data_IF_580445120288
#
_entry.id   IF_580445120288
#
_cell.length_a   1.000
_cell.length_b   1.000
_cell.length_c   1.000
_cell.angle_alpha   90.00
_cell.angle_beta   90.00
_cell.angle_gamma   90.00
#
_symmetry.space_group_name_H-M   'P 1'
#
loop_
_entity.id
_entity.type
_entity.pdbx_description
1 polymer ?
#
# COMPACT_ATOMS: atom_id res chain seq x y z
N UNK A 1 8.05 -27.86 -22.96
CA UNK A 1 7.32 -26.78 -22.43
C UNK A 1 7.67 -25.23 -22.20
N UNK A 2 7.61 -24.35 -22.72
CA UNK A 2 8.56 -23.38 -22.52
C UNK A 2 8.04 -22.59 -21.21
N UNK A 3 9.05 -22.42 -20.63
CA UNK A 3 9.18 -22.12 -18.76
C UNK A 3 7.83 -20.66 -18.67
N UNK A 4 6.81 -20.72 -18.30
CA UNK A 4 6.43 -19.38 -18.07
C UNK A 4 7.20 -18.52 -17.93
N UNK A 5 7.67 -17.69 -18.07
CA UNK A 5 8.63 -16.42 -17.24
C UNK A 5 7.52 -16.43 -16.03
N UNK A 6 7.78 -16.49 -14.95
CA UNK A 6 6.93 -16.29 -13.91
C UNK A 6 6.85 -14.26 -14.12
N UNK A 7 5.59 -14.41 -13.40
CA UNK A 7 5.02 -13.26 -13.98
C UNK A 7 5.01 -12.43 -12.46
N UNK A 8 5.69 -10.53 -12.47
CA UNK A 8 5.93 -9.94 -11.39
C UNK A 8 4.91 -10.12 -10.24
N UNK A 9 4.96 -10.13 -9.19
CA UNK A 9 3.75 -10.50 -8.40
C UNK A 9 2.51 -9.06 -8.45
N UNK A 10 1.18 -9.22 -8.14
CA UNK A 10 0.58 -7.90 -8.33
C UNK A 10 1.12 -6.92 -6.62
N UNK A 11 0.99 -6.01 -7.34
CA UNK A 11 1.52 -4.55 -6.10
C UNK A 11 0.40 -3.94 -5.67
N UNK A 12 -0.12 -4.11 -4.50
CA UNK A 12 -1.56 -3.16 -4.15
C UNK A 12 -0.48 -2.13 -3.43
N UNK A 13 -0.73 -1.03 -3.95
CA UNK A 13 -1.12 0.28 -3.16
C UNK A 13 -1.89 0.66 -2.27
N UNK A 14 -1.55 1.22 -1.09
CA UNK A 14 -2.97 1.05 -0.06
C UNK A 14 -2.79 2.34 0.66
N UNK A 15 -3.54 3.11 0.06
CA UNK A 15 -3.77 4.74 0.71
C UNK A 15 -4.77 4.64 2.04
N UNK A 16 -4.17 5.29 3.21
CA UNK A 16 -4.74 5.81 4.15
C UNK A 16 -5.50 7.52 4.30
N UNK A 17 -6.72 7.51 3.84
CA UNK A 17 -6.79 9.32 3.61
C UNK A 17 -6.96 9.79 4.98
N UNK A 18 -6.51 9.51 6.56
CA UNK A 18 -6.53 9.92 7.62
C UNK A 18 -4.93 10.00 8.08
N UNK A 19 -3.76 10.01 7.08
CA UNK A 19 -2.46 9.75 7.24
C UNK A 19 -1.97 10.66 7.43
N UNK A 20 -0.76 10.83 8.05
CA UNK A 20 0.06 11.88 8.40
C UNK A 20 0.20 13.50 8.69
N UNK A 21 -1.25 13.22 9.73
CA UNK A 21 -1.67 14.78 10.25
C UNK A 21 -0.71 14.95 11.44
N UNK A 22 0.15 14.25 12.38
CA UNK A 22 0.69 14.07 13.61
C UNK A 22 2.04 13.88 13.13
N UNK A 23 2.89 14.60 13.56
CA UNK A 23 4.67 13.99 13.49
C UNK A 23 5.11 14.58 14.81
N UNK A 24 5.40 12.83 15.42
CA UNK A 24 6.18 12.54 16.82
C UNK A 24 7.38 12.19 16.66
N UNK A 25 8.73 13.49 17.48
CA UNK A 25 9.68 12.68 17.28
C UNK A 25 10.30 11.48 18.35
N UNK A 26 10.65 10.11 18.10
CA UNK A 26 11.09 8.94 18.92
C UNK A 26 12.49 8.93 18.63
N UNK A 27 12.90 7.87 19.54
CA UNK A 27 14.17 7.47 19.44
C UNK A 27 13.68 6.22 19.32
N UNK A 28 14.40 5.80 18.10
CA UNK A 28 14.35 4.51 17.44
C UNK A 28 15.62 2.96 17.84
N UNK A 29 15.08 2.48 18.99
CA UNK A 29 15.91 1.29 19.44
C UNK A 29 15.77 -0.13 18.92
N UNK A 30 17.08 -0.81 18.55
CA UNK A 30 17.22 -2.10 17.70
C UNK A 30 17.25 -3.06 18.87
N UNK A 31 15.99 -3.95 18.84
CA UNK A 31 16.02 -4.93 19.92
C UNK A 31 16.00 -6.40 18.92
N UNK A 32 16.37 -7.33 19.70
CA UNK A 32 16.51 -8.51 19.14
C UNK A 32 15.44 -9.34 19.88
N UNK A 33 14.15 -9.43 19.65
CA UNK A 33 13.17 -9.87 20.12
C UNK A 33 12.51 -10.98 19.29
N UNK A 34 12.19 -12.16 19.93
CA UNK A 34 11.58 -13.21 18.59
C UNK A 34 10.28 -12.58 18.03
N UNK A 35 9.61 -12.28 18.70
CA UNK A 35 8.39 -11.33 18.50
C UNK A 35 8.56 -10.37 17.16
N UNK A 36 9.72 -9.74 16.87
CA UNK A 36 9.92 -8.64 15.87
C UNK A 36 11.12 -9.56 14.86
N UNK A 37 11.03 -10.71 14.40
CA UNK A 37 11.44 -11.74 13.63
C UNK A 37 11.68 -10.84 11.65
N UNK A 38 13.22 -10.17 11.44
CA UNK A 38 12.85 -9.70 10.21
C UNK A 38 12.54 -10.50 9.27
N UNK A 39 12.03 -11.16 8.89
CA UNK A 39 12.19 -12.16 7.78
C UNK A 39 12.45 -11.60 6.02
N UNK A 40 12.92 -12.40 5.27
CA UNK A 40 13.60 -11.54 3.91
C UNK A 40 12.38 -11.49 3.34
N UNK A 41 11.10 -12.25 3.05
CA UNK A 41 9.73 -11.21 3.24
C UNK A 41 9.27 -9.83 3.73
N UNK A 42 10.18 -9.20 4.44
CA UNK A 42 9.98 -8.13 4.55
C UNK A 42 10.70 -6.94 3.90
N UNK A 43 12.18 -7.59 3.68
CA UNK A 43 13.10 -6.59 2.94
C UNK A 43 12.43 -6.07 1.24
N UNK A 44 12.64 -4.90 1.64
CA UNK A 44 12.45 -3.87 0.06
C UNK A 44 13.81 -3.73 -0.74
N UNK A 45 14.36 -4.73 -1.24
CA UNK A 45 15.51 -4.68 -2.09
C UNK A 45 15.43 -4.61 -3.33
N UNK A 46 15.72 -4.17 -4.42
CA UNK A 46 15.71 -3.99 -6.08
C UNK A 46 15.40 -5.21 -6.25
N UNK A 47 15.38 -6.54 -5.77
CA UNK A 47 15.27 -7.58 -6.40
C UNK A 47 14.02 -8.70 -5.91
N UNK A 48 13.74 -8.06 -4.56
CA UNK A 48 12.51 -8.35 -3.50
C UNK A 48 11.48 -7.85 -3.04
N UNK A 49 10.09 -7.78 -3.29
CA UNK A 49 9.09 -6.68 -3.24
C UNK A 49 8.31 -7.56 -1.54
N UNK A 50 8.17 -6.37 -1.19
CA UNK A 50 7.94 -7.10 0.42
C UNK A 50 6.50 -7.37 0.10
N UNK A 51 6.69 -8.43 1.06
CA UNK A 51 5.03 -9.08 1.13
C UNK A 51 4.34 -9.28 2.34
N UNK A 52 5.40 -8.18 3.09
CA UNK A 52 4.87 -8.05 4.51
C UNK A 52 5.74 -6.88 5.04
N UNK A 53 4.82 -5.79 5.76
CA UNK A 53 5.27 -4.58 6.81
C UNK A 53 5.98 -5.13 7.92
N UNK A 54 7.47 -4.34 7.94
CA UNK A 54 7.67 -5.24 9.06
C UNK A 54 7.51 -4.40 10.41
N UNK A 55 7.23 -5.46 11.80
CA UNK A 55 6.48 -5.00 12.75
C UNK A 55 7.71 -3.88 13.75
N UNK A 56 7.19 -3.03 14.21
CA UNK A 56 7.43 -2.71 15.18
C UNK A 56 6.52 -2.34 16.65
N UNK A 57 7.38 -2.00 17.98
CA UNK A 57 6.84 -2.26 18.79
C UNK A 57 6.25 -0.78 19.31
N UNK A 58 5.61 0.06 19.90
CA UNK A 58 5.30 0.61 20.04
C UNK A 58 4.34 0.96 21.70
N UNK A 59 4.55 2.28 22.41
CA UNK A 59 3.60 2.26 23.81
C UNK A 59 2.29 2.67 23.24
N UNK A 60 1.27 1.87 24.29
CA UNK A 60 0.18 2.06 23.62
C UNK A 60 -0.69 3.43 23.27
N UNK A 61 -0.12 4.33 24.39
CA UNK A 61 -0.14 5.97 24.32
C UNK A 61 0.04 6.44 23.09
N UNK A 62 0.80 6.38 22.72
CA UNK A 62 1.39 6.97 21.27
C UNK A 62 0.69 6.29 20.09
N UNK A 63 -0.04 5.22 19.89
CA UNK A 63 -0.91 4.43 19.17
C UNK A 63 -2.13 5.32 19.44
N UNK A 64 -2.70 6.19 20.60
CA UNK A 64 -3.78 6.79 20.92
C UNK A 64 -3.48 7.93 20.04
N UNK A 65 -2.37 8.57 20.81
CA UNK A 65 -2.03 9.52 19.96
C UNK A 65 -1.41 9.71 18.70
N UNK A 66 -1.09 9.09 17.85
CA UNK A 66 -1.24 9.03 16.39
C UNK A 66 -2.54 8.70 15.82
N UNK A 67 -3.69 8.25 16.52
CA UNK A 67 -4.84 7.23 15.90
C UNK A 67 -4.90 6.64 15.34
N UNK A 68 -4.25 5.36 15.14
CA UNK A 68 -3.68 4.52 14.43
C UNK A 68 -4.79 3.37 14.12
N UNK A 69 -6.22 3.55 14.74
CA UNK A 69 -7.54 2.76 14.80
C UNK A 69 -7.42 1.53 14.21
N UNK A 70 -8.06 0.66 13.60
CA UNK A 70 -7.25 -0.65 13.02
C UNK A 70 -6.77 -0.27 11.69
N UNK A 71 -6.08 0.37 11.41
CA UNK A 71 -4.78 -0.30 10.53
C UNK A 71 -3.69 -0.03 10.63
N UNK A 72 -3.55 0.31 12.28
CA UNK A 72 -2.16 0.10 12.65
C UNK A 72 -0.92 0.14 12.29
N UNK A 73 -0.63 1.16 10.89
CA UNK A 73 0.57 1.14 10.35
C UNK A 73 1.33 3.12 10.94
N UNK A 74 2.52 3.01 10.74
CA UNK A 74 3.36 4.00 10.79
C UNK A 74 4.13 4.27 10.08
N UNK A 75 4.65 5.60 9.28
CA UNK A 75 6.17 5.66 8.75
C UNK A 75 7.01 6.44 10.16
N UNK A 76 7.72 5.59 10.09
CA UNK A 76 9.33 5.87 10.27
C UNK A 76 10.06 6.82 9.45
N UNK A 77 10.66 8.17 9.82
CA UNK A 77 11.05 9.11 8.71
C UNK A 77 12.51 9.05 9.76
N UNK A 78 13.71 8.16 9.20
CA UNK A 78 15.16 8.46 9.41
C UNK A 78 15.97 9.91 8.16
N UNK A 79 16.38 10.71 8.73
CA UNK A 79 17.25 11.52 8.08
C UNK A 79 18.59 11.01 8.11
N UNK A 80 19.21 10.64 7.80
CA UNK A 80 20.91 10.18 7.53
C UNK A 80 21.77 11.68 6.36
N UNK A 81 23.04 11.72 6.48
CA UNK A 81 23.98 12.49 5.96
C UNK A 81 22.93 12.66 4.46
N UNK A 82 22.51 13.67 4.07
CA UNK A 82 21.86 14.03 2.26
C UNK A 82 20.79 12.94 2.46
N UNK A 83 20.04 12.04 2.64
CA UNK A 83 18.85 11.20 2.68
C UNK A 83 18.05 11.09 3.42
N UNK A 84 16.88 11.51 3.02
CA UNK A 84 15.75 10.72 4.07
C UNK A 84 14.85 9.62 3.29
N UNK A 85 14.84 8.59 4.63
CA UNK A 85 14.34 6.91 4.44
C UNK A 85 13.01 7.61 5.21
N UNK A 86 11.95 6.74 4.43
CA UNK A 86 10.72 6.56 4.87
C UNK A 86 10.50 5.25 4.86
N UNK A 87 9.93 4.25 5.88
CA UNK A 87 9.50 3.21 6.23
C UNK A 87 8.70 2.74 6.95
N UNK A 88 7.71 2.41 6.51
CA UNK A 88 6.09 2.04 6.76
C UNK A 88 6.26 0.80 7.38
N UNK A 89 6.11 0.65 8.97
CA UNK A 89 6.00 -0.11 9.89
C UNK A 89 4.33 -0.43 10.29
N UNK A 90 4.09 -2.51 10.49
CA UNK A 90 3.38 -2.67 11.31
C UNK A 90 3.37 -2.44 12.64
N UNK A 91 2.66 -1.60 13.38
CA UNK A 91 2.61 -1.31 14.92
C UNK A 91 1.83 -2.51 15.81
N UNK A 92 2.60 -3.21 17.16
CA UNK A 92 2.23 -4.13 17.87
C UNK A 92 2.19 -3.19 19.44
N UNK A 93 0.79 -2.59 19.50
CA UNK A 93 1.05 -2.00 21.52
C UNK A 93 1.79 -3.02 22.15
N UNK A 94 2.93 -2.35 22.98
CA UNK A 94 2.86 -3.05 23.93
C UNK A 94 3.04 -2.39 25.44
N UNK A 95 3.15 -2.54 26.47
CA UNK A 95 3.85 -1.68 27.17
C UNK A 95 4.91 -1.43 27.91
N UNK A 96 5.69 -2.40 27.84
CA UNK A 96 7.15 -2.72 28.00
C UNK A 96 8.23 -1.29 27.25
N UNK A 97 7.38 -0.58 26.29
CA UNK A 97 8.51 0.56 25.79
C UNK A 97 7.74 1.54 26.11
N UNK A 98 8.85 2.31 26.57
CA UNK A 98 8.71 3.94 27.19
C UNK A 98 7.98 4.80 25.98
N UNK A 99 7.26 6.04 26.82
CA UNK A 99 7.03 6.98 25.64
C UNK A 99 7.91 7.76 25.44
N UNK A 100 8.19 7.81 24.10
CA UNK A 100 9.01 8.38 23.02
C UNK A 100 10.21 7.39 22.33
N UNK A 101 10.16 6.27 22.92
CA UNK A 101 10.75 4.97 22.12
C UNK A 101 9.65 4.12 20.77
N UNK A 102 10.66 3.76 19.88
CA UNK A 102 9.83 3.14 18.79
C UNK A 102 10.90 1.23 18.71
N UNK A 103 10.62 0.89 19.04
CA UNK A 103 11.63 -0.65 18.96
C UNK A 103 11.26 -1.59 17.89
N UNK A 104 12.45 -1.65 16.91
CA UNK A 104 12.53 -2.39 15.82
C UNK A 104 13.52 -3.21 15.72
N UNK A 105 13.28 -4.23 14.60
CA UNK A 105 14.46 -5.33 15.00
C UNK A 105 15.90 -4.85 14.45
N UNK A 106 16.72 -5.13 15.39
CA UNK A 106 18.41 -4.58 14.68
C UNK A 106 18.63 -4.82 13.79
N UNK A 107 18.75 -5.92 12.51
CA UNK A 107 18.90 -5.79 11.43
C UNK A 107 18.11 -4.68 10.45
N UNK A 108 16.98 -4.29 10.93
CA UNK A 108 16.22 -3.53 9.85
C UNK A 108 16.90 -1.85 10.56
N UNK A 109 17.12 -1.75 11.75
CA UNK A 109 17.67 -0.62 12.03
C UNK A 109 19.11 -0.53 11.39
N UNK A 110 20.27 -1.58 11.36
CA UNK A 110 21.15 -1.75 10.53
C UNK A 110 21.41 -1.71 9.07
N UNK A 111 20.56 -1.89 8.19
CA UNK A 111 20.05 -1.47 7.27
C UNK A 111 19.83 -0.18 7.26
N UNK A 112 18.87 0.55 7.45
CA UNK A 112 18.58 1.93 7.90
C UNK A 112 19.39 2.43 8.30
N UNK A 113 20.00 3.13 9.03
CA UNK A 113 20.99 3.94 10.05
C UNK A 113 22.55 3.01 10.44
N UNK A 114 23.01 2.14 10.23
CA UNK A 114 24.28 1.56 10.67
C UNK A 114 24.48 1.32 11.47
N UNK A 115 23.61 1.85 12.89
CA UNK A 115 23.63 1.96 14.33
C UNK A 115 22.87 1.24 14.87
N UNK A 116 22.89 1.16 16.40
CA UNK A 116 21.96 0.54 17.06
C UNK A 116 20.36 1.26 17.33
N UNK A 117 20.70 3.22 17.49
CA UNK A 117 20.20 3.98 18.14
C UNK A 117 19.59 4.84 17.04
N UNK A 118 18.69 5.70 16.73
CA UNK A 118 18.57 6.68 15.72
C UNK A 118 17.16 7.08 15.88
N UNK A 119 17.54 8.45 15.90
CA UNK A 119 16.31 9.82 16.22
C UNK A 119 15.85 10.19 14.83
N UNK A 120 14.41 9.46 14.92
CA UNK A 120 13.28 9.66 14.02
C UNK A 120 12.24 10.18 13.98
N UNK A 121 11.36 10.61 12.91
CA UNK A 121 9.84 11.22 13.08
C UNK A 121 8.93 10.10 12.77
N UNK A 122 8.00 9.90 13.50
CA UNK A 122 6.63 8.83 13.50
C UNK A 122 5.69 9.63 13.28
N UNK A 123 5.07 9.37 12.08
CA UNK A 123 3.70 9.52 11.71
C UNK A 123 2.62 8.85 11.18
N UNK A 124 1.30 9.14 11.09
CA UNK A 124 0.62 7.97 10.44
C UNK A 124 0.65 7.62 9.00
N UNK A 125 0.94 6.61 8.50
CA UNK A 125 1.31 5.95 7.14
C UNK A 125 -0.19 6.54 6.16
N UNK A 126 0.54 7.65 4.86
CA UNK A 126 -0.39 7.91 4.02
C UNK A 126 -0.70 7.03 2.86
N UNK A 127 0.72 6.43 2.10
CA UNK A 127 0.26 5.41 1.66
C UNK A 127 1.57 4.11 2.06
N UNK A 128 1.37 3.14 1.73
CA UNK A 128 2.29 2.26 1.49
C UNK A 128 1.98 0.82 0.52
N UNK A 129 3.29 0.10 0.11
CA UNK A 129 2.98 -0.47 -1.09
C UNK A 129 3.21 -2.06 -0.27
N UNK A 130 2.53 -3.14 -0.92
CA UNK A 130 2.96 -4.38 -0.70
C UNK A 130 2.69 -5.38 -1.99
N UNK A 131 3.45 -6.36 -2.32
CA UNK A 131 3.46 -7.67 -3.20
C UNK A 131 2.34 -8.58 -2.63
N UNK A 132 1.82 -8.84 -3.17
CA UNK A 132 0.73 -10.09 -2.84
C UNK A 132 0.99 -10.87 -3.46
N UNK A 133 0.84 -12.73 -3.26
CA UNK A 133 1.16 -13.93 -3.95
C UNK A 133 -0.18 -13.78 -4.69
N UNK A 134 0.18 -14.84 -5.51
CA UNK A 134 -1.14 -14.81 -6.88
C UNK A 134 -2.10 -15.64 -6.14
N UNK A 135 -2.07 -16.08 -5.20
CA UNK A 135 -3.80 -17.14 -4.19
C UNK A 135 -4.52 -15.41 -4.11
N UNK A 136 -3.39 -14.63 -3.46
CA UNK A 136 -4.66 -13.21 -3.07
C UNK A 136 -5.21 -12.61 -4.51
N UNK A 137 -4.18 -12.59 -5.54
CA UNK A 137 -5.07 -11.72 -6.53
C UNK A 137 -5.84 -13.00 -7.53
N UNK A 138 -6.15 -13.84 -7.30
CA UNK A 138 -7.00 -14.70 -7.94
C UNK A 138 -8.28 -14.32 -6.73
N UNK A 139 -7.93 -14.01 -5.37
CA UNK A 139 -9.16 -13.82 -4.57
C UNK A 139 -9.73 -12.45 -4.91
N UNK A 140 -8.96 -11.26 -5.13
CA UNK A 140 -9.40 -10.19 -5.96
C UNK A 140 -9.96 -10.22 -7.20
N UNK A 141 -9.62 -11.02 -8.20
CA UNK A 141 -10.27 -11.59 -9.32
C UNK A 141 -12.06 -11.33 -9.19
N UNK A 142 -12.01 -10.38 -10.31
CA UNK A 142 -14.09 -10.49 -10.80
C UNK A 142 -14.22 -8.76 -10.08
N UNK A 143 -13.56 -8.25 -8.80
CA UNK A 143 -13.94 -6.98 -8.34
C UNK A 143 -13.73 -5.85 -9.50
N UNK A 144 -14.50 -4.93 -9.36
CA UNK A 144 -14.51 -3.40 -9.96
C UNK A 144 -14.10 -2.38 -9.49
N UNK A 145 -13.26 -1.47 -10.35
CA UNK A 145 -13.25 -0.05 -9.52
C UNK A 145 -14.41 0.48 -8.83
N UNK A 146 -14.11 0.71 -7.73
CA UNK A 146 -15.39 1.17 -6.49
C UNK A 146 -15.80 -0.15 -5.60
N UNK A 147 -15.80 -1.12 -5.85
CA UNK A 147 -15.96 -2.46 -5.07
C UNK A 147 -15.15 -2.12 -3.55
N UNK A 148 -15.56 -2.62 -2.62
CA UNK A 148 -14.89 -2.83 -1.30
C UNK A 148 -14.72 -4.11 -0.94
N UNK A 149 -14.01 -4.43 -0.26
CA UNK A 149 -13.46 -5.85 0.13
C UNK A 149 -12.75 -5.47 1.66
N UNK A 150 -12.85 -7.00 2.18
CA UNK A 150 -11.97 -7.05 3.28
C UNK A 150 -10.56 -7.02 3.29
N UNK A 151 -9.88 -6.37 4.61
CA UNK A 151 -8.39 -6.35 4.28
C UNK A 151 -7.58 -7.55 5.00
N UNK A 152 -8.49 -8.66 5.63
CA UNK A 152 -8.11 -9.99 6.35
C UNK A 152 -7.46 -10.80 4.52
N UNK A 153 -8.24 -10.45 3.72
CA UNK A 153 -7.16 -11.33 2.54
C UNK A 153 -5.89 -10.80 1.88
N UNK A 154 -5.59 -9.42 2.65
CA UNK A 154 -4.38 -9.10 2.41
C UNK A 154 -3.24 -9.06 3.51
N UNK A 155 -4.19 -9.87 4.53
CA UNK A 155 -2.86 -9.99 5.80
C UNK A 155 -3.45 -8.60 7.10
N UNK A 156 -4.71 -7.82 6.41
CA UNK A 156 -5.27 -6.81 7.44
C UNK A 156 -6.46 -6.82 7.78
N UNK A 157 -6.30 -7.42 9.26
CA UNK A 157 -7.97 -7.40 9.59
C UNK A 157 -8.04 -6.58 9.90
N UNK A 158 -9.64 -6.21 9.96
CA UNK A 158 -10.59 -4.83 10.62
C UNK A 158 -10.27 -3.85 9.43
N UNK A 159 -10.15 -3.79 8.54
CA UNK A 159 -9.79 -2.95 7.54
C UNK A 159 -10.63 -3.03 6.58
N UNK A 160 -11.94 -2.27 6.01
CA UNK A 160 -12.35 -2.39 4.40
C UNK A 160 -11.77 -1.72 3.67
N UNK A 161 -11.00 -2.27 2.61
CA UNK A 161 -10.42 -1.61 1.63
C UNK A 161 -11.50 -1.25 0.20
N UNK A 162 -11.50 0.07 -0.63
CA UNK A 162 -12.33 0.34 -1.53
C UNK A 162 -11.17 0.64 -2.95
N UNK A 163 -11.44 -0.51 -3.83
CA UNK A 163 -10.35 -0.38 -5.01
C UNK A 163 -10.58 0.98 -5.80
N UNK A 164 -9.93 1.99 -5.90
CA UNK A 164 -9.69 3.09 -6.72
C UNK A 164 -9.03 2.83 -8.41
N UNK A 165 -8.24 2.38 -8.62
CA UNK A 165 -7.40 2.20 -9.99
C UNK A 165 -6.76 0.89 -9.57
N UNK A 166 -5.90 1.23 -11.32
CA UNK A 166 -4.91 0.18 -11.23
C UNK A 166 -3.77 0.20 -12.18
N UNK A 167 -2.92 -0.21 -12.58
CA UNK A 167 -1.81 -0.15 -13.77
C UNK A 167 -1.41 -1.39 -14.57
N UNK A 168 -1.57 -1.84 -15.50
CA UNK A 168 -1.37 -3.26 -16.35
C UNK A 168 0.14 -2.99 -16.61
N UNK A 169 0.96 -4.23 -16.47
CA UNK A 169 2.49 -4.11 -16.57
C UNK A 169 2.95 -3.16 -17.68
N UNK A 170 2.84 -3.39 -19.22
CA UNK A 170 2.71 -2.51 -19.97
C UNK A 170 2.10 -0.44 -19.63
N UNK A 171 2.23 -0.57 -18.26
CA UNK A 171 1.54 1.26 -18.29
C UNK A 171 0.71 1.26 -18.59
N UNK A 172 -0.45 0.73 -18.91
CA UNK A 172 -1.62 1.47 -19.45
C UNK A 172 -2.29 1.32 -17.89
N UNK A 173 -3.45 2.68 -17.62
CA UNK A 173 -4.12 3.01 -16.23
C UNK A 173 -5.71 1.86 -16.36
N UNK A 174 -6.07 1.77 -15.39
CA UNK A 174 -7.46 1.12 -15.42
C UNK A 174 -8.37 2.66 -15.23
N UNK A 175 -9.53 2.09 -16.20
CA UNK A 175 -10.58 3.28 -16.47
C UNK A 175 -11.57 3.03 -15.98
N UNK A 176 -12.43 3.50 -15.10
CA UNK A 176 -13.58 3.02 -14.66
C UNK A 176 -14.78 3.37 -15.24
N UNK A 177 -15.02 4.05 -16.33
CA UNK A 177 -15.73 4.05 -17.37
C UNK A 177 -15.70 2.94 -18.55
N UNK A 178 -14.65 1.66 -18.27
CA UNK A 178 -14.77 0.56 -19.33
C UNK A 178 -14.74 -0.36 -18.91
N UNK A 179 -15.66 -1.02 -19.36
CA UNK A 179 -16.30 -2.61 -18.85
C UNK A 179 -15.07 -3.45 -18.83
N UNK A 180 -15.11 -4.52 -18.32
CA UNK A 180 -14.89 -5.86 -18.33
C UNK A 180 -13.00 -5.59 -18.01
N UNK A 181 -12.10 -6.34 -18.12
CA UNK A 181 -10.90 -6.45 -17.76
C UNK A 181 -10.12 -6.29 -18.91
N UNK A 182 -10.67 -6.13 -19.97
CA UNK A 182 -9.42 -6.00 -21.26
C UNK A 182 -9.07 -4.32 -21.77
N UNK A 183 -7.71 -4.84 -22.44
CA UNK A 183 -7.44 -2.99 -22.81
C UNK A 183 -8.33 -2.99 -24.40
N UNK A 184 -8.56 -1.84 -24.15
CA UNK A 184 -9.95 -1.13 -25.46
C UNK A 184 -9.13 0.56 -25.56
N UNK A 185 -8.86 0.65 -26.72
CA UNK A 185 -8.91 1.83 -27.32
C UNK A 185 -10.24 2.81 -27.08
N UNK A 186 -10.08 3.44 -26.32
CA UNK A 186 -11.46 4.61 -26.01
C UNK A 186 -10.82 6.09 -26.38
N UNK A 187 -11.65 7.16 -26.63
CA UNK A 187 -11.84 8.33 -26.74
C UNK A 187 -11.71 8.83 -25.54
N UNK A 188 -10.66 9.66 -24.87
CA UNK A 188 -10.12 10.16 -23.38
C UNK A 188 -10.75 11.59 -23.94
N UNK A 189 -11.11 12.56 -23.18
CA UNK A 189 -11.77 14.22 -23.31
C UNK A 189 -10.17 14.46 -21.65
N UNK A 190 -10.05 13.23 -20.63
CA UNK A 190 -9.48 13.68 -19.12
C UNK A 190 -8.89 12.56 -18.63
N UNK A 191 -8.49 12.92 -17.48
CA UNK A 191 -8.15 11.87 -16.54
C UNK A 191 -9.60 10.65 -16.41
N UNK A 192 -8.91 9.34 -15.79
CA UNK A 192 -7.62 9.06 -15.81
C UNK A 192 -6.99 8.26 -16.96
N UNK A 193 -5.54 8.78 -17.43
CA UNK A 193 -5.05 8.09 -18.88
C UNK A 193 -4.77 8.92 -20.46
N UNK A 194 -5.49 10.35 -19.99
CA UNK A 194 -4.57 11.52 -20.50
C UNK A 194 -5.58 12.79 -19.79
N UNK A 195 -4.24 13.30 -19.60
CA UNK A 195 -4.38 15.18 -19.52
C UNK A 195 -4.13 16.06 -20.65
N UNK A 196 -5.29 16.44 -20.95
CA UNK A 196 -5.21 17.33 -22.40
C UNK A 196 -4.87 18.85 -21.82
N UNK A 197 -3.75 19.03 -23.05
CA UNK A 197 -3.05 20.14 -23.07
C UNK A 197 -3.79 21.14 -23.62
N UNK A 198 -5.27 21.42 -23.75
CA UNK A 198 -5.72 22.52 -24.37
C UNK A 198 -6.81 21.84 -23.76
N UNK A 199 -7.86 22.58 -23.42
CA UNK A 199 -9.52 23.58 -23.57
C UNK A 199 -9.77 22.27 -24.55
N UNK A 200 -11.22 21.25 -24.37
CA UNK A 200 -11.37 20.86 -25.32
C UNK A 200 -11.05 19.41 -26.33
N UNK A 201 -9.30 19.12 -26.31
CA UNK A 201 -8.94 18.19 -26.80
C UNK A 201 -8.86 16.96 -26.47
N UNK A 202 -9.60 16.23 -27.44
CA UNK A 202 -9.73 14.44 -26.84
C UNK A 202 -8.92 13.87 -28.15
N UNK A 203 -8.30 12.60 -26.95
CA UNK A 203 -7.28 11.73 -27.85
C UNK A 203 -7.93 9.91 -27.66
N UNK A 204 -7.85 9.32 -28.73
CA UNK A 204 -7.68 8.07 -28.77
C UNK A 204 -6.55 7.20 -27.82
N UNK A 205 -6.67 6.69 -26.79
CA UNK A 205 -5.79 6.22 -25.76
C UNK A 205 -6.11 4.48 -25.54
N UNK A 206 -5.09 3.96 -25.10
CA UNK A 206 -5.60 2.48 -25.34
C UNK A 206 -5.43 2.73 -23.52
N UNK A 207 -6.86 2.38 -23.07
CA UNK A 207 -6.66 1.74 -21.38
C UNK A 207 -7.04 0.19 -20.84
N UNK A 208 -6.94 -0.12 -19.64
CA UNK A 208 -7.43 -1.03 -19.15
C UNK A 208 -8.81 -0.84 -18.36
N UNK A 209 -9.21 -2.14 -18.66
CA UNK A 209 -10.80 -2.04 -18.52
C UNK A 209 -10.88 -2.37 -17.04
N UNK A 210 -12.29 -1.53 -16.19
CA UNK A 210 -12.09 -1.85 -14.78
C UNK A 210 -12.31 -2.95 -13.56
N UNK A 211 -12.37 -3.68 -14.08
CA UNK A 211 -12.32 -4.90 -13.75
C UNK A 211 -11.17 -5.68 -13.49
N UNK A 212 -10.79 -6.50 -12.35
CA UNK A 212 -9.81 -6.96 -11.77
C UNK A 212 -9.31 -8.10 -12.54
N UNK A 213 -8.53 -8.95 -13.38
CA UNK A 213 -8.84 -9.90 -14.44
C UNK A 213 -8.24 -10.80 -13.78
N UNK A 214 -8.62 -11.96 -13.61
CA UNK A 214 -7.67 -13.45 -13.26
C UNK A 214 -6.86 -13.18 -13.32
N UNK A 215 -5.68 -13.53 -12.71
CA UNK A 215 -4.36 -13.62 -13.17
C UNK A 215 -4.06 -14.88 -13.63
N UNK A 216 -4.81 -16.26 -13.71
CA UNK A 216 -5.08 -17.41 -14.18
C UNK A 216 -5.08 -16.97 -15.97
N UNK A 217 -6.20 -16.15 -16.22
CA UNK A 217 -6.27 -16.03 -17.25
C UNK A 217 -5.61 -14.87 -18.40
N UNK A 218 -4.68 -14.27 -17.81
CA UNK A 218 -3.86 -13.43 -18.22
C UNK A 218 -2.42 -13.35 -18.70
N UNK A 219 -1.55 -12.72 -19.53
CA UNK A 219 0.02 -12.65 -20.30
C UNK A 219 0.30 -11.80 -19.65
N UNK A 220 2.20 -12.47 -19.75
CA UNK A 220 2.63 -11.16 -18.35
C UNK A 220 2.58 -10.14 -18.86
N UNK A 221 2.78 -9.32 -19.85
CA UNK A 221 2.20 -8.23 -20.53
C UNK A 221 1.40 -7.56 -20.43
N UNK A 222 -0.09 -8.16 -20.41
CA UNK A 222 -1.44 -7.52 -19.99
C UNK A 222 -1.73 -7.90 -18.16
N UNK A 223 -1.02 -8.64 -17.29
CA UNK A 223 -1.02 -8.77 -16.29
C UNK A 223 -1.14 -7.39 -15.35
N UNK A 224 -2.06 -6.77 -14.40
CA UNK A 224 -1.94 -5.68 -13.77
C UNK A 224 -0.60 -6.24 -13.12
N UNK A 225 0.22 -4.67 -13.26
CA UNK A 225 1.15 -4.96 -12.12
C UNK A 225 1.14 -4.11 -11.05
N UNK A 226 0.19 -3.54 -10.74
CA UNK A 226 -0.05 -2.41 -9.74
C UNK A 226 -2.01 -2.57 -9.24
N UNK A 227 -2.04 -2.84 -8.17
CA UNK A 227 -3.91 -2.57 -7.64
C UNK A 227 -3.46 -1.35 -6.69
N UNK A 228 -4.73 0.02 -7.09
CA UNK A 228 -4.73 1.06 -5.96
C UNK A 228 -5.75 0.90 -5.08
N UNK A 229 -5.70 0.90 -3.96
CA UNK A 229 -6.57 0.71 -2.78
C UNK A 229 -6.55 1.86 -1.57
N UNK A 230 -7.71 1.97 -1.14
CA UNK A 230 -8.11 3.15 -0.15
C UNK A 230 -8.38 2.47 0.76
N UNK A 231 -8.45 2.92 2.13
CA UNK A 231 -8.71 2.32 3.18
C UNK A 231 -10.47 3.35 3.36
N UNK A 232 -11.33 2.49 3.51
CA UNK A 232 -12.41 3.42 3.92
C UNK A 232 -13.13 2.98 5.25
N UNK A 233 -13.04 3.97 5.98
CA UNK A 233 -13.61 4.34 7.68
C UNK A 233 -15.41 4.34 7.25
N UNK A 234 -15.88 3.68 7.89
CA UNK A 234 -17.55 3.34 8.26
C UNK A 234 -18.17 4.70 8.78
N UNK A 235 -16.97 5.65 9.88
CA UNK A 235 -17.24 6.74 10.24
C UNK A 235 -17.41 7.97 9.18
N UNK A 236 -16.46 7.80 7.80
CA UNK A 236 -16.57 8.55 6.96
C UNK A 236 -17.67 8.18 5.77
N UNK A 237 -18.28 7.45 6.36
CA UNK A 237 -19.29 6.74 4.70
C UNK A 237 -20.52 7.56 5.17
N UNK A 238 -21.33 7.86 6.85
CA UNK A 238 -21.86 8.43 6.96
C UNK A 238 -22.31 9.92 6.36
N UNK A 239 -21.02 10.58 6.31
CA UNK A 239 -20.51 11.83 5.78
C UNK A 239 -20.70 12.05 4.47
N UNK A 240 -20.52 10.89 3.57
CA UNK A 240 -21.14 11.32 2.29
C UNK A 240 -22.84 11.39 1.73
N UNK A 241 -23.26 12.67 1.93
CA UNK A 241 -24.84 12.33 1.84
C UNK A 241 -24.96 11.43 0.46
N UNK A 242 -25.96 10.66 1.06
CA UNK A 242 -27.06 9.79 -0.15
C UNK A 242 -26.71 10.39 -1.55
N UNK A 243 -26.14 10.31 -2.48
CA UNK A 243 -26.55 10.87 -3.75
C UNK A 243 -28.07 10.29 -4.36
N UNK A 244 -28.53 11.71 -3.81
CA UNK A 244 -29.86 11.54 -4.09
C UNK A 244 -30.68 11.03 -5.35
N UNK A 245 -31.69 10.20 -5.32
CA UNK A 245 -32.53 9.94 -7.19
C UNK A 245 -31.56 9.62 -8.19
#
# INVERSE_FOLDING_TARGET
MPRREERPPLRIVISDPTGGKLQLKVKVKGVDDESLEYKDTMKRTKEQERYELPLAKLSPALVEKLSLGSVGVVTLSVRMEGSKVNVPLKVIPDQSVPEGELWVHSKLLAEISGGQEVEGVIYKTKAWQMAVPDEIAIRLAGLEIGDEFDGTIIGMPGITLRITGGTDASGFPMHPGVPGSTRRKVLLSGPPGFHPARDGERRKKTVRGRRVPDPRAERRKTALAQLNVMVVYPEMKELAPSASS
#
